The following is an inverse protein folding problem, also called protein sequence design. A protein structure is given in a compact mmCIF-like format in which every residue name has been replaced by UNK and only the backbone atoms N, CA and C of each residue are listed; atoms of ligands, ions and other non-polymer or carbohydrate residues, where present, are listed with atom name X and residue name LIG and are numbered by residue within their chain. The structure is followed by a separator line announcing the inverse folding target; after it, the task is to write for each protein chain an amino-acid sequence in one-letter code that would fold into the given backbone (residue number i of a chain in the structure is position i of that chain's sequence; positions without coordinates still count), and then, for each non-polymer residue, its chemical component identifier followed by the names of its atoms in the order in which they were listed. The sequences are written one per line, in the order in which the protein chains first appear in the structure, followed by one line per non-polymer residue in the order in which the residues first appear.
data_IF_722505658049
#
_entry.id   IF_722505658049
#
_cell.length_a   1.000
_cell.length_b   1.000
_cell.length_c   1.000
_cell.angle_alpha   90.00
_cell.angle_beta   90.00
_cell.angle_gamma   90.00
#
_symmetry.space_group_name_H-M   'P 1'
#
loop_
_entity.id
_entity.type
_entity.pdbx_description
1 polymer ?
#
# COMPACT_ATOMS: atom_id res chain seq x y z
N UNK A 1 -27.14 -23.67 -14.50
CA UNK A 1 -25.96 -23.37 -16.02
C UNK A 1 -25.29 -22.24 -15.05
N UNK A 2 -25.62 -21.44 -14.76
CA UNK A 2 -24.26 -20.52 -14.56
C UNK A 2 -23.21 -20.81 -13.69
N UNK A 3 -23.96 -21.59 -12.58
CA UNK A 3 -22.66 -22.22 -11.36
C UNK A 3 -21.73 -23.18 -12.33
N UNK A 4 -22.08 -23.57 -13.50
CA UNK A 4 -21.13 -24.53 -14.14
C UNK A 4 -20.11 -23.74 -14.59
N UNK A 5 -20.56 -22.41 -15.29
CA UNK A 5 -19.82 -21.59 -15.89
C UNK A 5 -18.33 -20.86 -14.94
N UNK A 6 -19.25 -20.79 -14.28
CA UNK A 6 -18.42 -19.50 -13.44
C UNK A 6 -17.63 -20.47 -12.11
N UNK A 7 -18.13 -21.46 -11.65
CA UNK A 7 -17.48 -22.21 -10.69
C UNK A 7 -17.75 -21.77 -9.52
N UNK A 8 -18.96 -21.12 -8.96
CA UNK A 8 -19.77 -20.69 -7.74
C UNK A 8 -20.85 -21.83 -7.59
N UNK A 9 -21.09 -22.45 -6.03
CA UNK A 9 -22.00 -23.17 -5.85
C UNK A 9 -23.66 -22.12 -5.93
N UNK A 10 -24.51 -23.00 -6.41
CA UNK A 10 -25.79 -22.79 -7.03
C UNK A 10 -26.44 -22.44 -5.21
N UNK A 11 -26.12 -23.28 -4.09
CA UNK A 11 -26.57 -22.64 -3.34
C UNK A 11 -25.84 -23.29 -1.83
N UNK A 12 -26.19 -22.84 -0.41
CA UNK A 12 -25.31 -23.09 0.68
C UNK A 12 -25.30 -24.78 0.42
N UNK A 13 -25.90 -25.56 0.70
CA UNK A 13 -25.97 -26.85 0.85
C UNK A 13 -24.95 -27.48 -0.24
N UNK A 14 -24.82 -26.93 -1.80
CA UNK A 14 -23.85 -26.94 -2.46
C UNK A 14 -22.26 -26.81 -2.25
N UNK A 15 -22.06 -25.55 -1.81
CA UNK A 15 -20.85 -24.90 -1.34
C UNK A 15 -20.69 -26.01 -0.18
N UNK A 16 -21.11 -26.12 0.94
CA UNK A 16 -20.78 -26.83 1.58
C UNK A 16 -20.13 -28.19 1.79
N UNK A 17 -20.62 -28.77 0.38
CA UNK A 17 -20.00 -29.76 -0.19
C UNK A 17 -18.58 -30.18 -0.71
N UNK A 18 -18.15 -28.78 -1.13
CA UNK A 18 -17.20 -28.76 -2.42
C UNK A 18 -15.62 -28.24 -1.83
N UNK A 19 -15.93 -27.54 -0.83
CA UNK A 19 -14.27 -27.67 -0.08
C UNK A 19 -14.26 -27.29 1.97
N UNK A 20 -13.37 -27.00 1.83
CA UNK A 20 -12.72 -27.08 3.42
C UNK A 20 -12.82 -25.36 3.51
N UNK A 21 -13.30 -24.84 3.01
CA UNK A 21 -13.27 -23.24 2.98
C UNK A 21 -14.98 -22.75 2.39
N UNK A 22 -15.17 -22.16 3.48
CA UNK A 22 -16.81 -21.75 3.34
C UNK A 22 -16.49 -20.69 2.07
N UNK A 23 -17.11 -21.46 0.06
CA UNK A 23 -17.52 -20.67 -0.17
C UNK A 23 -18.82 -19.79 -0.17
N UNK A 24 -19.29 -18.91 -1.01
CA UNK A 24 -20.12 -18.88 -1.06
C UNK A 24 -21.54 -18.75 -1.92
N UNK A 25 -22.43 -19.62 -1.61
CA UNK A 25 -23.22 -19.82 -2.89
C UNK A 25 -23.66 -18.43 -3.49
N UNK A 26 -24.34 -18.53 -5.09
CA UNK A 26 -25.15 -17.90 -5.98
C UNK A 26 -26.44 -17.23 -5.00
N UNK A 27 -27.16 -18.39 -4.27
CA UNK A 27 -28.19 -17.65 -3.54
C UNK A 27 -27.92 -17.08 -2.25
N UNK A 28 -26.77 -17.18 -1.95
CA UNK A 28 -26.51 -16.96 -0.86
C UNK A 28 -25.93 -14.87 -0.95
N UNK A 29 -25.06 -14.92 -1.82
CA UNK A 29 -24.78 -13.64 -2.48
C UNK A 29 -26.01 -12.81 -3.03
N UNK A 30 -26.85 -13.35 -3.67
CA UNK A 30 -28.02 -12.76 -3.99
C UNK A 30 -28.51 -11.84 -3.04
N UNK A 31 -29.40 -12.93 -2.00
CA UNK A 31 -29.93 -12.88 -0.85
C UNK A 31 -29.26 -11.34 -0.05
N UNK A 32 -27.96 -11.55 0.32
CA UNK A 32 -27.35 -10.72 0.71
C UNK A 32 -27.75 -9.15 -0.30
N UNK A 33 -27.38 -9.25 -0.94
CA UNK A 33 -27.29 -7.99 -2.21
C UNK A 33 -28.74 -7.63 -2.12
N UNK A 34 -30.11 -8.38 -2.35
CA UNK A 34 -31.39 -7.82 -2.50
C UNK A 34 -31.31 -6.79 -1.07
N UNK A 35 -30.79 -7.56 -0.13
CA UNK A 35 -30.93 -6.97 1.62
C UNK A 35 -30.96 -5.52 1.58
N UNK A 36 -29.37 -5.40 0.79
CA UNK A 36 -28.58 -3.81 1.14
C UNK A 36 -29.51 -2.83 -0.06
N UNK A 37 -29.81 -3.14 -1.39
CA UNK A 37 -30.50 -3.13 -2.63
C UNK A 37 -31.26 -3.83 -3.57
N UNK A 38 -32.80 -3.96 -3.24
CA UNK A 38 -33.44 -4.57 -4.43
C UNK A 38 -33.50 -4.30 -5.75
N UNK A 39 -33.04 -4.95 -7.04
CA UNK A 39 -33.23 -4.49 -7.97
C UNK A 39 -31.41 -3.99 -8.53
N UNK A 40 -30.46 -3.76 -7.54
CA UNK A 40 -28.96 -3.97 -8.18
C UNK A 40 -28.65 -4.79 -8.58
N UNK A 41 -27.65 -4.81 -9.33
CA UNK A 41 -27.03 -6.21 -9.83
C UNK A 41 -25.62 -6.93 -8.71
N UNK A 42 -25.96 -8.03 -8.22
CA UNK A 42 -24.79 -8.13 -7.72
C UNK A 42 -23.41 -9.17 -8.03
N UNK A 43 -22.16 -8.82 -7.72
CA UNK A 43 -21.26 -9.73 -8.29
C UNK A 43 -21.27 -10.75 -7.56
N UNK A 44 -21.41 -12.02 -9.01
CA UNK A 44 -21.49 -13.53 -8.60
C UNK A 44 -19.96 -14.03 -8.77
N UNK A 45 -19.70 -13.33 -10.11
CA UNK A 45 -18.06 -13.77 -10.13
C UNK A 45 -17.30 -12.55 -10.64
N UNK A 46 -15.88 -12.42 -10.33
CA UNK A 46 -14.71 -11.86 -10.90
C UNK A 46 -13.85 -12.20 -11.66
N UNK A 47 -13.22 -11.74 -12.50
CA UNK A 47 -12.07 -12.14 -13.41
C UNK A 47 -12.08 -13.15 -14.14
N UNK A 48 -13.38 -13.60 -14.34
CA UNK A 48 -13.74 -15.11 -15.48
C UNK A 48 -13.20 -14.75 -16.63
N UNK A 49 -12.41 -15.59 -17.01
CA UNK A 49 -11.52 -16.03 -18.01
C UNK A 49 -12.56 -15.66 -19.61
N UNK A 50 -11.95 -14.73 -21.00
CA UNK A 50 -12.64 -14.51 -21.70
C UNK A 50 -13.20 -15.50 -22.29
N UNK A 51 -12.98 -16.87 -22.35
CA UNK A 51 -14.10 -17.50 -23.17
C UNK A 51 -15.66 -17.71 -22.38
N UNK A 52 -15.21 -17.38 -21.05
CA UNK A 52 -16.53 -17.81 -20.42
C UNK A 52 -16.96 -16.59 -19.96
N UNK A 53 -17.25 -15.66 -20.15
CA UNK A 53 -17.32 -14.23 -20.47
C UNK A 53 -18.41 -14.15 -21.46
N UNK A 54 -17.37 -14.73 -23.15
CA UNK A 54 -18.04 -14.42 -24.23
C UNK A 54 -19.39 -16.03 -24.08
N UNK A 55 -18.92 -16.59 -23.97
CA UNK A 55 -20.30 -17.96 -23.76
C UNK A 55 -21.73 -17.20 -22.91
N UNK A 56 -21.19 -16.47 -21.80
CA UNK A 56 -22.42 -16.01 -20.30
C UNK A 56 -23.03 -14.92 -21.69
N UNK A 57 -22.24 -14.36 -22.57
CA UNK A 57 -22.84 -13.33 -23.61
C UNK A 57 -23.91 -13.57 -24.54
N UNK A 58 -23.20 -14.84 -25.13
CA UNK A 58 -23.98 -15.72 -25.64
C UNK A 58 -25.57 -16.09 -25.27
N UNK A 59 -25.16 -16.69 -24.33
CA UNK A 59 -26.46 -17.48 -23.76
C UNK A 59 -27.09 -16.72 -22.69
N UNK A 60 -26.98 -15.52 -22.46
CA UNK A 60 -27.36 -14.20 -21.80
C UNK A 60 -29.59 -13.99 -22.11
N UNK A 61 -29.96 -14.79 -23.21
CA UNK A 61 -31.09 -14.92 -23.53
C UNK A 61 -31.70 -16.04 -22.55
N UNK A 62 -31.26 -17.23 -22.27
CA UNK A 62 -31.50 -18.22 -21.89
C UNK A 62 -30.61 -18.02 -20.33
N UNK A 63 -30.13 -16.89 -19.65
CA UNK A 63 -30.27 -16.90 -18.32
C UNK A 63 -30.76 -14.92 -18.05
N UNK A 64 -31.98 -14.66 -18.06
CA UNK A 64 -32.76 -13.43 -17.67
C UNK A 64 -31.83 -13.11 -16.26
N UNK A 65 -32.07 -11.75 -15.84
CA UNK A 65 -30.82 -10.82 -15.00
C UNK A 65 -29.16 -11.61 -14.91
N UNK A 66 -28.71 -12.13 -15.69
CA UNK A 66 -27.20 -11.99 -15.62
C UNK A 66 -26.90 -10.91 -16.62
N UNK A 67 -25.74 -10.27 -16.59
CA UNK A 67 -25.29 -10.01 -16.83
C UNK A 67 -23.57 -9.79 -17.09
N UNK A 68 -22.63 -9.75 -18.06
CA UNK A 68 -21.37 -9.85 -18.10
C UNK A 68 -20.85 -8.52 -18.46
N UNK A 69 -20.10 -7.82 -17.39
CA UNK A 69 -19.74 -5.99 -17.58
C UNK A 69 -17.84 -6.19 -17.41
N UNK A 70 -17.15 -5.69 -18.30
CA UNK A 70 -15.39 -5.36 -18.32
C UNK A 70 -15.40 -4.32 -17.48
N UNK A 71 -14.19 -4.37 -16.47
CA UNK A 71 -13.88 -3.48 -15.66
C UNK A 71 -12.59 -3.04 -15.59
N UNK A 72 -11.97 -1.95 -15.66
CA UNK A 72 -11.05 -1.47 -15.37
C UNK A 72 -10.10 -1.96 -14.38
N UNK A 73 -9.00 -2.95 -14.80
CA UNK A 73 -8.13 -3.42 -13.23
C UNK A 73 -7.11 -2.93 -13.54
N UNK A 74 -6.20 -2.60 -12.13
CA UNK A 74 -5.18 -1.75 -12.11
C UNK A 74 -4.17 -2.94 -12.03
N UNK A 75 -3.22 -2.66 -13.11
CA UNK A 75 -1.58 -3.43 -13.00
C UNK A 75 -0.20 -2.49 -12.40
N UNK A 76 0.35 -3.55 -11.48
CA UNK A 76 1.92 -3.31 -11.05
C UNK A 76 2.85 -3.65 -11.69
N UNK A 77 3.40 -3.38 -13.11
CA UNK A 77 4.35 -3.57 -13.54
C UNK A 77 5.69 -3.99 -12.82
N UNK A 78 5.86 -2.68 -12.00
CA UNK A 78 7.17 -3.22 -11.27
C UNK A 78 6.79 -3.88 -9.73
N UNK A 79 5.77 -4.01 -9.49
CA UNK A 79 5.01 -5.23 -8.23
C UNK A 79 5.92 -4.44 -6.72
N UNK A 80 6.64 -5.55 -5.79
CA UNK A 80 7.15 -5.12 -4.79
C UNK A 80 8.36 -4.13 -4.84
N UNK A 81 9.00 -3.55 -5.98
CA UNK A 81 10.07 -2.64 -6.18
C UNK A 81 9.56 -1.16 -5.84
N UNK A 82 8.19 -1.41 -5.92
CA UNK A 82 7.99 0.35 -5.96
C UNK A 82 6.62 0.33 -5.12
N UNK A 83 6.03 -1.08 -4.43
CA UNK A 83 4.94 -1.31 -3.77
C UNK A 83 4.68 0.14 -2.80
N UNK A 84 5.32 0.24 -2.06
CA UNK A 84 5.49 1.63 -0.94
C UNK A 84 5.36 3.06 -1.34
N UNK A 85 5.71 3.28 -2.95
CA UNK A 85 5.56 4.33 -3.40
C UNK A 85 4.30 4.55 -4.06
N UNK A 86 3.42 3.36 -5.13
CA UNK A 86 2.70 3.62 -6.16
C UNK A 86 1.25 2.78 -4.63
N UNK A 87 1.02 2.45 -4.13
CA UNK A 87 0.83 1.62 -2.73
C UNK A 87 -0.05 0.41 -3.85
N UNK A 88 -1.60 0.67 -3.26
CA UNK A 88 -2.59 -0.26 -3.50
C UNK A 88 -4.08 -0.07 -3.93
N UNK A 89 -4.89 -0.42 -4.50
CA UNK A 89 -6.05 -0.34 -4.16
C UNK A 89 -7.15 -1.74 -4.10
N UNK A 90 -8.31 -1.31 -3.34
CA UNK A 90 -9.20 -2.49 -2.86
C UNK A 90 -10.41 -1.96 -2.67
N UNK A 91 -11.09 -2.87 -2.62
CA UNK A 91 -12.59 -2.50 -2.66
C UNK A 91 -13.45 -1.75 -1.01
N UNK A 92 -14.47 -0.71 -1.61
CA UNK A 92 -14.68 0.50 -0.69
C UNK A 92 -15.50 -0.51 0.58
N UNK A 93 -14.78 0.20 1.50
CA UNK A 93 -15.14 -0.71 3.13
C UNK A 93 -16.40 -0.42 3.53
N UNK A 94 -17.12 -1.06 4.73
CA UNK A 94 -18.78 -1.01 4.28
C UNK A 94 -19.20 0.56 5.84
N UNK A 95 -17.82 0.69 6.49
CA UNK A 95 -17.02 1.72 7.18
C UNK A 95 -17.36 3.34 6.41
N UNK A 96 -16.76 3.52 5.09
CA UNK A 96 -16.52 4.23 4.15
C UNK A 96 -17.57 4.45 2.73
N UNK A 97 -18.29 3.13 2.72
CA UNK A 97 -19.51 3.04 1.68
C UNK A 97 -20.45 4.27 1.90
N UNK A 98 -20.76 4.90 2.62
CA UNK A 98 -21.75 5.47 2.87
C UNK A 98 -21.53 7.32 2.50
N UNK A 99 -20.23 7.36 2.80
CA UNK A 99 -19.51 8.81 2.03
C UNK A 99 -19.08 8.95 1.24
N UNK A 100 -18.78 7.67 0.49
CA UNK A 100 -18.36 7.38 -0.37
C UNK A 100 -19.52 7.34 -1.77
N UNK A 101 -20.49 6.86 -0.99
CA UNK A 101 -21.85 7.05 -2.43
C UNK A 101 -22.18 8.33 -2.56
N UNK A 102 -22.25 9.71 -1.40
CA UNK A 102 -22.61 10.60 -1.83
C UNK A 102 -21.07 11.64 -2.64
N UNK A 103 -19.93 10.97 -2.27
CA UNK A 103 -19.34 11.55 -3.70
C UNK A 103 -19.51 10.66 -4.98
N UNK A 104 -20.21 9.86 -5.09
CA UNK A 104 -20.92 8.82 -6.60
C UNK A 104 -20.26 7.92 -7.04
N UNK A 105 -19.27 7.18 -5.94
CA UNK A 105 -18.88 6.18 -5.81
C UNK A 105 -19.61 4.92 -5.41
N UNK A 106 -19.53 3.79 -6.48
CA UNK A 106 -20.07 2.42 -6.35
C UNK A 106 -19.74 1.61 -5.84
N UNK A 107 -19.83 1.44 -4.21
CA UNK A 107 -19.18 0.07 -3.22
C UNK A 107 -18.99 -1.11 -3.94
N UNK A 108 -20.15 -1.13 -4.73
CA UNK A 108 -20.10 -2.53 -5.22
C UNK A 108 -19.10 -3.30 -6.34
N UNK A 109 -18.66 -1.77 -6.98
CA UNK A 109 -17.97 -1.70 -8.04
C UNK A 109 -16.65 -1.45 -8.15
N UNK A 110 -16.38 0.03 -7.21
CA UNK A 110 -15.62 0.91 -7.74
C UNK A 110 -14.70 0.44 -6.54
N UNK A 111 -13.16 0.98 -6.72
CA UNK A 111 -12.06 0.28 -5.79
C UNK A 111 -11.57 1.72 -5.50
N UNK A 112 -10.92 1.97 -4.20
CA UNK A 112 -10.17 3.11 -3.87
C UNK A 112 -8.87 2.92 -3.72
N UNK A 113 -7.58 3.63 -3.55
CA UNK A 113 -6.19 3.69 -3.30
C UNK A 113 -6.78 3.07 -1.37
N UNK A 114 -5.62 2.66 -1.18
CA UNK A 114 -5.44 2.44 0.67
C UNK A 114 -3.81 2.73 0.92
N UNK A 115 -3.16 3.11 0.30
CA UNK A 115 -2.08 3.40 0.22
C UNK A 115 -1.18 4.29 -1.04
N UNK A 116 0.20 4.91 -0.58
CA UNK A 116 0.96 5.35 -1.40
C UNK A 116 0.20 6.60 -2.06
N UNK A 117 0.66 6.49 -3.51
CA UNK A 117 0.33 7.57 -4.47
C UNK A 117 -1.29 7.38 -4.79
N UNK A 118 -1.93 5.49 -4.86
CA UNK A 118 -2.83 5.29 -5.27
C UNK A 118 -4.28 6.09 -3.86
N UNK A 119 -3.35 6.72 -2.79
CA UNK A 119 -4.66 6.94 -1.91
C UNK A 119 -4.44 8.54 -1.99
N UNK A 120 -3.00 8.95 -1.94
CA UNK A 120 -3.10 10.53 -1.61
C UNK A 120 -3.07 11.01 -3.21
N UNK A 121 -2.99 10.66 -3.90
CA UNK A 121 -3.92 11.37 -5.44
C UNK A 121 -5.15 10.91 -5.57
N UNK A 122 -5.67 9.89 -5.08
CA UNK A 122 -7.32 9.59 -5.24
C UNK A 122 -7.87 10.15 -6.51
N UNK A 123 -8.40 11.37 -6.05
CA UNK A 123 -9.03 12.56 -6.59
C UNK A 123 -8.70 12.79 -7.92
N UNK A 124 -7.51 12.36 -8.32
CA UNK A 124 -6.72 13.51 -9.55
C UNK A 124 -6.85 11.73 -10.44
N UNK A 125 -6.35 10.89 -9.64
CA UNK A 125 -6.11 9.21 -10.65
C UNK A 125 -7.74 8.47 -10.72
N UNK A 126 -8.73 9.09 -9.93
CA UNK A 126 -9.97 8.43 -10.32
C UNK A 126 -10.79 8.48 -11.29
N UNK A 127 -10.69 9.49 -11.74
CA UNK A 127 -11.20 10.60 -13.08
C UNK A 127 -13.11 11.00 -12.50
N UNK A 128 -14.20 10.84 -13.43
CA UNK A 128 -14.92 11.15 -13.67
C UNK A 128 -15.82 10.36 -14.10
N UNK A 129 -16.82 10.03 -13.30
CA UNK A 129 -17.80 8.51 -13.34
C UNK A 129 -18.69 9.06 -14.56
N UNK A 130 -19.17 8.09 -15.78
CA UNK A 130 -20.03 8.04 -16.57
C UNK A 130 -21.51 7.52 -15.79
N UNK A 131 -22.53 8.11 -16.75
CA UNK A 131 -23.82 7.60 -16.54
C UNK A 131 -24.69 7.16 -17.24
N UNK A 132 -25.41 5.87 -17.38
CA UNK A 132 -26.10 5.43 -18.04
C UNK A 132 -27.92 5.63 -17.22
N UNK A 133 -28.77 6.64 -17.77
CA UNK A 133 -30.11 6.17 -17.32
C UNK A 133 -31.07 5.36 -18.44
N UNK A 134 -31.03 4.51 -17.45
CA UNK A 134 -32.35 3.54 -18.78
C UNK A 134 -33.63 3.32 -17.92
N UNK A 135 -34.41 2.98 -19.07
CA UNK A 135 -35.84 2.63 -18.52
C UNK A 135 -35.74 0.77 -18.24
N UNK A 136 -36.34 0.10 -17.27
CA UNK A 136 -36.37 -1.06 -17.07
C UNK A 136 -37.95 -1.15 -16.98
N UNK A 137 -38.22 -2.48 -17.29
CA UNK A 137 -39.62 -3.01 -16.36
C UNK A 137 -39.88 -3.79 -14.92
N UNK A 138 -40.90 -4.03 -14.78
CA UNK A 138 -41.13 -4.55 -13.43
C UNK A 138 -40.40 -6.06 -13.62
N UNK A 139 -39.52 -6.67 -14.39
CA UNK A 139 -39.21 -7.78 -14.84
C UNK A 139 -37.48 -7.46 -14.79
N UNK A 140 -36.93 -5.93 -14.58
CA UNK A 140 -35.65 -5.45 -14.72
C UNK A 140 -34.96 -5.64 -16.24
N UNK A 141 -35.96 -5.97 -17.50
CA UNK A 141 -35.39 -5.74 -18.29
C UNK A 141 -35.69 -4.49 -19.05
N UNK A 142 -34.68 -3.73 -19.98
CA UNK A 142 -34.87 -2.35 -20.64
C UNK A 142 -35.58 -2.72 -21.58
N UNK A 143 -36.17 -1.34 -21.19
CA UNK A 143 -37.10 -0.60 -22.40
C UNK A 143 -36.59 0.17 -23.10
N UNK A 144 -36.45 0.36 -24.47
CA UNK A 144 -36.07 0.86 -25.50
C UNK A 144 -34.76 1.32 -25.22
N UNK A 145 -34.35 2.62 -25.88
CA UNK A 145 -32.78 3.31 -25.71
C UNK A 145 -32.78 3.85 -24.47
N UNK A 146 -31.34 3.87 -24.02
CA UNK A 146 -30.86 4.73 -22.72
C UNK A 146 -31.54 6.22 -23.20
N UNK A 147 -32.13 6.37 -22.44
CA UNK A 147 -32.87 8.04 -22.01
C UNK A 147 -31.77 9.09 -21.89
N UNK A 148 -30.69 9.29 -21.01
CA UNK A 148 -29.17 9.93 -20.97
C UNK A 148 -28.27 8.99 -20.57
N UNK A 149 -27.25 9.19 -21.70
CA UNK A 149 -25.78 8.68 -21.04
C UNK A 149 -24.57 9.54 -21.04
N UNK A 150 -23.98 10.00 -20.00
CA UNK A 150 -23.06 10.64 -19.73
C UNK A 150 -21.35 9.94 -19.81
N UNK A 151 -20.90 9.79 -20.94
CA UNK A 151 -19.34 9.24 -20.72
C UNK A 151 -18.72 9.62 -19.69
N UNK A 152 -17.74 8.31 -19.14
CA UNK A 152 -16.57 9.12 -18.13
C UNK A 152 -15.91 9.92 -18.48
N UNK A 153 -14.85 10.04 -17.56
CA UNK A 153 -13.75 11.06 -17.90
C UNK A 153 -12.43 10.24 -17.18
N UNK A 154 -11.53 10.30 -18.28
CA UNK A 154 -10.40 9.11 -17.32
C UNK A 154 -9.74 10.54 -16.49
N UNK A 155 -9.24 9.62 -15.37
CA UNK A 155 -8.36 10.51 -14.54
C UNK A 155 -7.04 10.57 -15.01
N UNK A 156 -5.99 11.59 -14.23
CA UNK A 156 -4.76 12.23 -15.30
C UNK A 156 -3.80 10.77 -14.74
N UNK A 157 -2.56 11.58 -15.45
CA UNK A 157 -1.76 10.87 -15.30
C UNK A 157 -0.92 11.43 -14.30
N UNK A 158 0.09 10.66 -13.88
CA UNK A 158 1.26 11.08 -12.63
C UNK A 158 2.75 10.65 -13.08
N UNK A 159 3.29 11.81 -13.42
CA UNK A 159 4.52 11.62 -13.68
C UNK A 159 5.54 11.58 -12.56
N UNK A 160 6.49 10.20 -11.93
CA UNK A 160 7.12 10.57 -11.17
C UNK A 160 8.49 10.99 -11.65
N UNK A 161 9.45 11.38 -10.23
CA UNK A 161 10.96 11.41 -10.29
C UNK A 161 11.78 9.85 -9.77
N UNK A 162 10.81 8.78 -9.36
CA UNK A 162 11.61 7.91 -9.60
C UNK A 162 12.13 7.11 -10.88
N UNK A 163 13.54 6.43 -10.58
CA UNK A 163 13.77 5.66 -11.66
C UNK A 163 13.94 4.48 -11.31
N UNK A 164 13.14 3.45 -12.02
CA UNK A 164 12.52 2.14 -11.51
C UNK A 164 14.18 0.96 -11.57
N UNK A 165 14.90 1.84 -12.58
CA UNK A 165 16.33 1.07 -12.24
C UNK A 165 17.67 1.13 -11.17
N UNK A 166 17.47 2.29 -10.79
CA UNK A 166 17.62 2.73 -9.56
C UNK A 166 17.17 2.23 -8.45
N UNK A 167 15.66 2.41 -8.37
CA UNK A 167 15.47 1.57 -7.12
C UNK A 167 15.35 0.34 -7.19
N UNK A 168 15.23 -0.48 -7.98
CA UNK A 168 15.56 -1.64 -8.06
C UNK A 168 17.12 -2.46 -7.80
N UNK A 169 17.85 -1.48 -8.06
CA UNK A 169 19.37 -1.38 -7.85
C UNK A 169 19.71 -1.01 -5.79
N UNK A 170 19.37 -0.04 -5.83
CA UNK A 170 18.77 0.27 -4.39
C UNK A 170 18.31 -0.75 -3.49
N UNK A 171 17.20 -1.32 -3.96
CA UNK A 171 16.43 -2.25 -2.79
C UNK A 171 17.33 -3.68 -2.89
N UNK A 172 17.81 -4.43 -3.87
CA UNK A 172 18.69 -5.01 -4.23
C UNK A 172 20.03 -5.23 -3.22
N UNK A 173 20.90 -3.98 -3.41
CA UNK A 173 21.76 -3.27 -2.49
C UNK A 173 21.59 -3.71 -0.76
N UNK A 174 20.33 -2.92 -0.78
CA UNK A 174 19.89 -2.80 0.70
C UNK A 174 20.01 -4.38 1.39
N UNK A 175 19.05 -5.39 0.84
CA UNK A 175 18.81 -6.89 1.13
C UNK A 175 20.75 -7.19 1.05
N UNK A 176 21.01 -6.98 0.22
CA UNK A 176 22.92 -8.28 -0.07
C UNK A 176 23.20 -6.99 1.35
N UNK A 177 23.03 -6.11 1.75
CA UNK A 177 24.07 -5.15 2.76
C UNK A 177 23.50 -5.58 3.94
N UNK A 178 22.07 -6.15 4.43
CA UNK A 178 21.40 -6.31 5.24
C UNK A 178 22.00 -7.87 5.76
N UNK A 179 22.33 -8.55 5.01
CA UNK A 179 22.79 -10.04 4.88
C UNK A 179 24.07 -10.09 4.84
N UNK A 180 24.76 -9.16 4.73
CA UNK A 180 26.49 -9.22 5.28
C UNK A 180 26.31 -8.72 6.17
N UNK A 181 26.05 -7.68 6.34
CA UNK A 181 25.66 -7.19 7.92
C UNK A 181 25.52 -8.31 9.32
N UNK A 182 24.91 -8.96 8.70
CA UNK A 182 23.61 -9.83 9.75
C UNK A 182 24.86 -11.27 9.58
N UNK A 183 25.55 -11.65 8.83
CA UNK A 183 26.57 -12.96 8.46
C UNK A 183 27.59 -12.34 9.47
N UNK A 184 28.14 -10.88 9.52
CA UNK A 184 29.59 -10.48 10.46
C UNK A 184 29.20 -10.28 11.82
N UNK A 185 27.90 -10.38 12.18
CA UNK A 185 27.04 -10.08 13.41
C UNK A 185 27.42 -11.49 14.09
N UNK A 186 26.71 -12.14 13.29
CA UNK A 186 26.47 -13.95 13.49
C UNK A 186 27.95 -14.35 13.80
N UNK A 187 29.09 -13.83 13.10
CA UNK A 187 30.27 -14.87 12.62
C UNK A 187 31.27 -14.03 14.26
N UNK A 188 30.67 -12.40 14.40
CA UNK A 188 31.20 -12.14 15.99
C UNK A 188 30.38 -12.14 17.66
N UNK A 189 29.41 -13.58 17.22
CA UNK A 189 28.46 -13.73 18.17
C UNK A 189 27.56 -12.45 18.74
N UNK A 190 27.47 -11.78 18.24
CA UNK A 190 26.56 -10.57 18.26
C UNK A 190 25.65 -10.36 17.99
N UNK A 191 24.27 -11.70 18.03
CA UNK A 191 23.21 -11.91 17.33
C UNK A 191 22.18 -11.00 17.30
N UNK A 192 22.05 -10.26 18.73
CA UNK A 192 21.21 -9.06 18.79
C UNK A 192 21.05 -7.60 18.14
N UNK A 193 22.52 -7.79 17.15
CA UNK A 193 22.67 -6.63 16.72
C UNK A 193 21.93 -6.51 15.16
N UNK A 194 21.43 -7.84 14.80
CA UNK A 194 21.02 -8.47 13.22
C UNK A 194 20.04 -7.27 12.79
N UNK A 195 19.81 -6.72 11.66
CA UNK A 195 19.13 -6.19 11.53
C UNK A 195 18.13 -6.81 10.71
N UNK A 196 16.88 -6.55 10.96
CA UNK A 196 15.49 -6.73 9.51
C UNK A 196 14.80 -5.79 8.99
N UNK A 197 15.29 -4.54 9.04
CA UNK A 197 14.79 -3.54 8.41
C UNK A 197 15.89 -2.54 7.67
N UNK A 198 15.35 -1.67 7.34
CA UNK A 198 16.14 -0.68 6.05
C UNK A 198 15.71 0.13 5.58
N UNK A 199 16.22 1.45 5.17
CA UNK A 199 15.17 2.33 4.27
C UNK A 199 16.93 2.86 3.36
N UNK A 200 16.61 2.98 1.62
CA UNK A 200 17.22 4.09 0.97
C UNK A 200 16.99 5.04 0.42
N UNK A 201 17.03 6.15 0.59
CA UNK A 201 16.74 7.37 -0.70
C UNK A 201 17.72 8.06 -1.03
N UNK A 202 17.56 8.44 -1.89
CA UNK A 202 18.51 8.69 -3.40
C UNK A 202 17.52 10.09 -3.93
N UNK A 203 18.66 10.73 -3.58
CA UNK A 203 17.44 12.60 -4.05
C UNK A 203 19.14 13.08 -5.29
N UNK A 204 18.23 14.03 -6.21
CA UNK A 204 19.01 14.88 -6.81
C UNK A 204 19.08 16.22 -5.85
N UNK A 205 20.44 16.31 -5.08
CA UNK A 205 20.29 17.81 -4.31
C UNK A 205 20.44 19.11 -4.64
N UNK A 206 20.14 19.32 -6.27
CA UNK A 206 19.99 20.24 -6.73
C UNK A 206 19.25 20.63 -7.21
N UNK A 207 18.05 19.65 -7.03
CA UNK A 207 16.22 20.19 -7.55
C UNK A 207 15.41 19.54 -6.52
N UNK A 208 15.74 18.41 -5.53
CA UNK A 208 15.18 17.82 -4.58
C UNK A 208 14.27 16.58 -5.31
N UNK A 209 14.72 16.12 -6.34
CA UNK A 209 14.00 15.05 -6.86
C UNK A 209 14.30 13.74 -6.20
N UNK A 210 13.37 13.12 -5.78
CA UNK A 210 13.22 11.52 -5.51
C UNK A 210 13.47 10.72 -6.45
N UNK A 211 14.83 9.89 -6.62
CA UNK A 211 15.19 9.16 -7.38
C UNK A 211 15.07 7.93 -6.87
N UNK A 212 14.82 7.70 -5.52
CA UNK A 212 14.71 6.01 -5.38
C UNK A 212 14.58 6.55 -4.11
N UNK A 213 13.35 5.57 -3.39
CA UNK A 213 13.00 5.40 -2.06
C UNK A 213 12.31 3.90 -1.65
N UNK A 214 13.47 2.97 -0.83
CA UNK A 214 13.23 1.51 -0.46
C UNK A 214 12.77 1.89 1.18
N UNK A 215 11.65 1.17 1.24
CA UNK A 215 11.56 0.67 2.62
C UNK A 215 11.57 -1.06 2.39
N UNK A 216 12.64 -1.37 3.41
CA UNK A 216 12.62 -2.81 3.43
C UNK A 216 12.11 -3.42 4.98
N UNK A 217 11.38 -4.78 5.11
CA UNK A 217 10.65 -5.53 4.04
C UNK A 217 9.75 -4.49 3.27
N UNK A 218 9.48 -5.04 2.11
CA UNK A 218 8.03 -4.85 1.12
C UNK A 218 7.30 -5.87 0.97
N UNK A 219 5.98 -5.20 0.80
CA UNK A 219 4.88 -6.43 -0.11
C UNK A 219 4.85 -6.07 -1.45
N UNK A 220 4.16 -7.15 -2.20
CA UNK A 220 3.35 -7.60 -3.64
C UNK A 220 2.52 -6.79 -3.51
N UNK A 221 2.03 -5.86 -4.07
CA UNK A 221 1.08 -5.21 -4.32
C UNK A 221 0.21 -5.76 -5.52
N UNK A 222 0.92 -6.56 -6.49
CA UNK A 222 0.42 -7.31 -7.38
C UNK A 222 -0.83 -8.26 -7.03
N UNK A 223 -0.54 -8.89 -5.83
CA UNK A 223 -1.55 -9.72 -5.21
C UNK A 223 -2.87 -8.72 -4.89
N UNK A 224 -2.99 -7.91 -5.09
CA UNK A 224 -4.16 -6.59 -4.40
C UNK A 224 -4.75 -6.11 -5.86
N UNK A 225 -4.10 -6.38 -6.67
CA UNK A 225 -4.84 -5.59 -8.20
C UNK A 225 -6.07 -5.88 -8.58
N UNK A 226 -6.17 -7.06 -8.72
CA UNK A 226 -7.71 -8.19 -9.07
C UNK A 226 -8.38 -8.11 -7.66
N UNK A 227 -8.02 -9.48 -7.44
CA UNK A 227 -8.85 -9.22 -5.59
C UNK A 227 -7.92 -9.33 -4.34
N UNK A 228 -8.02 -9.09 -3.48
CA UNK A 228 -7.04 -8.91 -2.68
C UNK A 228 -7.14 -10.46 -2.14
N UNK A 229 -5.69 -11.02 -2.41
CA UNK A 229 -5.40 -12.15 -1.09
C UNK A 229 -5.35 -11.89 -0.33
N UNK A 230 -6.43 -12.60 0.48
CA UNK A 230 -7.12 -12.78 2.10
C UNK A 230 -6.08 -13.20 2.75
N UNK A 231 -5.13 -14.51 2.29
CA UNK A 231 -4.24 -15.51 2.79
C UNK A 231 -2.87 -14.43 2.96
N UNK A 232 -2.76 -13.83 1.62
CA UNK A 232 -1.21 -12.72 1.92
C UNK A 232 -1.76 -11.44 2.62
N UNK A 233 -2.81 -11.13 2.17
CA UNK A 233 -3.23 -9.69 3.31
C UNK A 233 -2.89 -9.99 4.46
N UNK A 234 -3.33 -11.00 5.02
CA UNK A 234 -2.69 -11.48 6.61
C UNK A 234 -1.72 -11.87 6.93
N UNK A 235 -1.11 -12.76 6.10
CA UNK A 235 0.32 -12.64 5.86
C UNK A 235 1.00 -11.49 6.46
N UNK A 236 1.49 -10.56 5.30
CA UNK A 236 2.18 -9.47 5.54
C UNK A 236 1.24 -8.23 6.79
N UNK A 237 0.08 -8.06 6.73
CA UNK A 237 -0.53 -7.40 8.38
C UNK A 237 -0.32 -7.76 9.08
N UNK A 238 0.10 -9.29 9.69
CA UNK A 238 0.41 -9.79 10.91
C UNK A 238 2.18 -9.79 11.11
N UNK A 239 2.55 -9.37 10.43
CA UNK A 239 4.34 -9.97 9.55
C UNK A 239 4.45 -8.71 10.85
N UNK A 240 5.54 -9.03 12.43
CA UNK A 240 6.12 -8.28 13.25
C UNK A 240 6.97 -7.19 12.77
N UNK A 241 7.58 -7.43 11.13
CA UNK A 241 8.70 -6.53 10.65
C UNK A 241 7.33 -5.33 9.60
N UNK A 242 6.19 -5.12 9.67
CA UNK A 242 5.25 -4.74 9.21
C UNK A 242 5.45 -4.11 8.08
N UNK A 243 5.33 -5.32 6.92
CA UNK A 243 6.25 -5.06 5.78
C UNK A 243 4.91 -3.64 4.34
N UNK A 244 3.82 -3.11 5.24
CA UNK A 244 2.90 -2.57 4.75
C UNK A 244 3.38 -1.08 5.25
N UNK A 245 4.28 -1.21 5.77
CA UNK A 245 4.85 0.15 6.36
C UNK A 245 6.13 1.03 5.20
N UNK A 246 5.28 2.03 4.78
CA UNK A 246 6.75 2.73 4.65
C UNK A 246 7.65 3.36 4.97
N UNK A 247 8.89 2.68 5.43
CA UNK A 247 9.53 3.01 6.89
C UNK A 247 10.41 4.68 5.96
N UNK A 248 10.04 4.59 5.30
CA UNK A 248 10.74 5.64 4.46
C UNK A 248 10.52 6.97 4.96
N UNK A 249 9.23 7.16 5.09
CA UNK A 249 8.55 8.57 5.55
C UNK A 249 7.91 8.43 6.77
N UNK A 250 7.91 7.20 7.24
CA UNK A 250 6.80 6.68 8.67
C UNK A 250 7.20 6.33 10.22
N UNK A 251 8.48 5.66 9.53
CA UNK A 251 9.75 4.95 10.92
C UNK A 251 10.54 6.40 11.21
N UNK A 252 10.93 6.35 12.50
CA UNK A 252 12.14 7.04 13.30
C UNK A 252 12.85 6.56 13.57
N UNK A 253 14.33 7.05 12.75
CA UNK A 253 15.43 6.73 12.97
C UNK A 253 16.60 7.50 13.98
N UNK A 254 17.34 6.66 15.04
CA UNK A 254 18.32 8.11 15.64
C UNK A 254 19.37 8.57 14.39
N UNK A 255 19.35 9.56 13.87
CA UNK A 255 20.42 9.93 13.05
C UNK A 255 21.55 9.92 13.54
N UNK A 256 21.94 9.90 14.71
CA UNK A 256 23.37 9.68 14.66
C UNK A 256 23.92 10.85 14.22
N UNK A 257 25.50 10.39 13.72
CA UNK A 257 26.41 11.57 13.40
C UNK A 257 26.17 12.48 12.17
N UNK A 258 24.44 11.85 11.26
CA UNK A 258 24.09 13.09 10.28
C UNK A 258 23.50 14.20 11.10
N UNK A 259 23.44 14.34 12.11
CA UNK A 259 22.55 14.91 13.38
C UNK A 259 24.07 16.40 13.58
N UNK A 260 25.41 15.77 13.47
CA UNK A 260 25.94 16.99 13.70
C UNK A 260 26.44 18.09 12.38
N UNK A 261 25.95 17.85 11.71
CA UNK A 261 25.74 18.83 10.60
C UNK A 261 25.06 20.01 10.56
N UNK A 262 23.53 19.68 11.31
CA UNK A 262 22.73 20.72 12.13
C UNK A 262 22.88 21.00 13.45
N UNK A 263 23.49 21.00 14.40
CA UNK A 263 24.39 21.34 15.61
C UNK A 263 25.27 22.34 14.73
N UNK A 264 25.66 21.48 14.20
CA UNK A 264 27.23 22.66 13.50
C UNK A 264 27.02 24.00 13.42
N UNK A 265 25.86 23.75 12.37
CA UNK A 265 24.98 24.86 11.70
C UNK A 265 24.34 25.81 12.79
N UNK A 266 23.78 25.36 13.40
CA UNK A 266 23.14 25.77 14.82
C UNK A 266 23.76 26.69 15.45
N UNK A 267 24.88 26.03 16.40
CA UNK A 267 26.51 26.83 16.80
C UNK A 267 26.62 28.05 16.11
N UNK A 268 26.69 27.72 14.90
CA UNK A 268 27.84 28.84 14.10
C UNK A 268 26.68 30.19 13.77
N UNK A 269 25.34 30.02 13.58
CA UNK A 269 24.38 30.91 13.15
C UNK A 269 24.15 31.57 14.52
N UNK A 270 23.88 31.11 15.88
CA UNK A 270 23.96 31.26 17.10
C UNK A 270 25.17 32.22 17.19
N UNK A 271 26.04 32.38 16.76
CA UNK A 271 27.32 32.64 16.96
C UNK A 271 28.29 31.88 18.66
N UNK A 272 27.23 30.65 19.05
CA UNK A 272 27.74 29.96 20.03
C UNK A 272 29.87 29.87 20.01
N UNK A 273 29.92 29.05 18.61
CA UNK A 273 31.37 29.26 18.09
C UNK A 273 31.89 30.18 16.58
N UNK A 274 32.73 29.92 16.28
CA UNK A 274 33.30 30.99 15.17
C UNK A 274 34.09 29.73 14.14
N UNK A 275 34.13 30.18 13.06
CA UNK A 275 34.62 29.15 11.82
C UNK A 275 35.90 28.82 12.63
N UNK A 276 36.88 29.83 12.97
CA UNK A 276 38.46 29.54 13.19
C UNK A 276 38.61 29.25 14.64
N UNK A 277 37.35 28.75 15.10
CA UNK A 277 37.56 28.46 16.53
C UNK A 277 38.25 26.70 16.59
N UNK A 278 39.22 26.70 17.44
CA UNK A 278 39.54 25.39 17.80
C UNK A 278 38.56 25.38 18.64
N UNK A 279 38.42 23.75 18.51
CA UNK A 279 37.50 23.08 19.49
C UNK A 279 38.21 21.76 20.17
N UNK A 280 38.58 21.64 21.53
CA UNK A 280 39.41 20.25 22.21
C UNK A 280 38.45 19.55 22.50
N UNK A 281 38.46 18.47 21.85
CA UNK A 281 38.02 17.33 22.76
C UNK A 281 38.76 16.54 23.61
N UNK A 282 38.21 16.08 25.07
CA UNK A 282 39.16 15.57 26.30
C UNK A 282 38.67 14.16 26.22
N UNK A 283 38.35 13.67 25.06
CA UNK A 283 38.19 12.52 24.62
C UNK A 283 36.92 11.53 25.92
N UNK A 284 36.41 12.36 26.74
CA UNK A 284 35.69 12.21 27.66
C UNK A 284 34.46 13.41 28.10
N UNK A 285 33.31 13.44 27.53
CA UNK A 285 31.89 14.63 28.32
C UNK A 285 31.49 13.78 29.69
N UNK A 286 31.39 14.66 30.55
CA UNK A 286 30.36 14.08 31.91
C UNK A 286 29.30 15.19 31.59
N UNK A 287 28.31 15.28 31.73
CA UNK A 287 26.83 15.70 31.60
C UNK A 287 26.01 15.68 32.61
N UNK A 288 26.08 16.37 33.64
CA UNK A 288 25.51 16.38 35.16
C UNK A 288 24.35 16.05 35.10
N UNK A 289 23.30 15.30 35.95
CA UNK A 289 21.95 15.32 35.65
C UNK A 289 21.24 16.50 36.14
N UNK A 290 20.61 17.41 35.31
CA UNK A 290 19.93 18.65 34.94
C UNK A 290 18.80 18.94 36.26
N UNK A 291 18.41 17.09 36.80
CA UNK A 291 17.19 16.64 37.50
C UNK A 291 18.02 16.57 39.04
N UNK A 292 19.21 16.22 39.19
CA UNK A 292 19.94 15.93 39.99
C UNK A 292 21.60 16.13 40.25
N UNK A 293 21.65 17.41 40.27
CA UNK A 293 22.37 17.99 40.33
C UNK A 293 24.13 18.11 40.98
N UNK A 294 23.44 17.29 42.31
CA UNK A 294 24.43 17.12 43.76
C UNK A 294 24.62 15.62 43.60
N UNK A 295 24.08 14.40 42.46
CA UNK A 295 24.35 13.16 42.80
C UNK A 295 25.29 12.68 41.48
N UNK A 296 26.74 12.62 41.56
CA UNK A 296 27.64 12.43 41.00
C UNK A 296 26.74 10.89 39.81
N UNK A 297 26.71 9.58 40.95
CA UNK A 297 25.56 8.71 39.93
C UNK A 297 24.67 8.92 39.07
N UNK A 298 24.44 9.86 39.15
CA UNK A 298 22.92 10.72 38.12
C UNK A 298 23.62 11.05 36.66
N UNK A 299 24.58 11.12 36.87
CA UNK A 299 25.53 12.36 35.82
C UNK A 299 25.87 10.65 35.01
N UNK A 300 25.70 11.19 33.15
CA UNK A 300 26.23 10.97 32.51
C UNK A 300 27.82 10.81 31.59
N UNK A 301 28.64 9.97 31.52
CA UNK A 301 29.94 9.96 30.65
C UNK A 301 29.58 9.99 29.30
N UNK A 302 29.72 10.78 28.60
CA UNK A 302 29.99 9.80 26.96
C UNK A 302 31.35 9.75 26.68
N UNK A 303 31.84 9.09 25.87
CA UNK A 303 33.35 9.33 25.70
C UNK A 303 33.18 9.18 23.55
N UNK A 304 34.44 10.04 23.48
CA UNK A 304 34.89 9.79 22.18
C UNK A 304 35.08 8.47 21.73
N UNK A 305 34.92 8.14 20.24
CA UNK A 305 35.89 7.22 19.95
C UNK A 305 37.25 7.05 19.78
N UNK A 306 37.75 7.95 19.89
CA UNK A 306 39.48 8.07 20.24
C UNK A 306 39.74 9.14 21.86
N UNK A 307 40.03 7.94 23.12
CA UNK A 307 39.79 8.27 24.23
C UNK A 307 40.66 8.95 24.31
N UNK A 308 42.14 9.20 23.79
CA UNK A 308 43.12 10.14 24.64
C UNK A 308 42.52 11.97 24.15
N UNK A 309 41.58 11.47 23.29
CA UNK A 309 40.96 13.36 22.95
C UNK A 309 41.69 13.70 21.52
N UNK A 310 41.56 14.67 20.87
CA UNK A 310 41.76 15.42 19.48
C UNK A 310 41.02 16.66 19.27
#
# INVERSE_FOLDING_TARGET
RLSALVDVPPTAAAAARASGIRQRSIEELVREGEGIAPFRPVVIAADVELEVALRLREEALDMPGVSVRAISVREYPTGAVTSHIVGYMGPIGAEEAEQLREQGYNPAFDRIGYDGLELFYEDILAGERGNILREIDVAGAQIGTSLRQIDPVPGQNLRLTIDTDLQRFAQQALIDEIQRHNTLQAESGLFQNQSQQGVVIAMDPRNGQVLSMVSYPGYDNTRFARNIDAAYYLEVFNDPLRPLLNNAIRSLYPPGSVWKLITASGALQEGVIAPEQNLFDPGSLVVENRYAPNDPAASQTFFCWFREGH
#
